data_IF_582955024240
#
_entry.id   IF_582955024240
#
_cell.length_a   1.000
_cell.length_b   1.000
_cell.length_c   1.000
_cell.angle_alpha   90.00
_cell.angle_beta   90.00
_cell.angle_gamma   90.00
#
_symmetry.space_group_name_H-M   'P 1'
#
loop_
_entity.id
_entity.type
_entity.pdbx_description
1 polymer ?
#
# COMPACT_ATOMS: atom_id res chain seq x y z
N UNK A 1 20.95 -10.14 -11.10
CA UNK A 1 20.05 -9.37 -11.86
C UNK A 1 18.56 -10.04 -11.28
N UNK A 2 17.85 -8.67 -10.72
CA UNK A 2 16.71 -9.46 -9.98
C UNK A 2 16.11 -8.96 -10.98
N UNK A 3 15.25 -9.80 -11.33
CA UNK A 3 13.89 -9.38 -11.94
C UNK A 3 12.93 -8.32 -11.70
N UNK A 4 13.33 -7.55 -12.19
CA UNK A 4 12.34 -6.18 -12.34
C UNK A 4 10.92 -6.09 -12.00
N UNK A 5 10.08 -7.76 -12.36
CA UNK A 5 8.37 -7.83 -12.72
C UNK A 5 8.39 -8.79 -10.68
N UNK A 6 9.86 -8.95 -9.95
CA UNK A 6 9.27 -9.67 -8.94
C UNK A 6 9.10 -8.56 -7.71
N UNK A 7 9.98 -7.62 -7.42
CA UNK A 7 9.85 -6.67 -7.02
C UNK A 7 8.94 -5.60 -6.85
N UNK A 8 7.74 -5.60 -7.50
CA UNK A 8 6.71 -4.93 -7.52
C UNK A 8 4.96 -5.95 -7.43
N UNK A 9 5.33 -7.26 -7.43
CA UNK A 9 4.50 -8.34 -6.59
C UNK A 9 3.91 -7.16 -5.48
N UNK A 10 4.29 -7.14 -4.13
CA UNK A 10 3.44 -7.03 -3.31
C UNK A 10 2.65 -5.60 -3.44
N UNK A 11 3.51 -4.20 -3.88
CA UNK A 11 2.85 -2.86 -4.21
C UNK A 11 1.48 -3.33 -4.84
N UNK A 12 1.51 -4.17 -6.46
CA UNK A 12 0.52 -4.58 -7.28
C UNK A 12 -0.93 -5.37 -6.29
N UNK A 13 -0.10 -6.13 -5.38
CA UNK A 13 -1.25 -6.91 -4.65
C UNK A 13 -1.66 -6.12 -3.89
N UNK A 14 -1.00 -4.96 -2.87
CA UNK A 14 -1.74 -3.89 -2.36
C UNK A 14 -2.84 -2.95 -3.36
N UNK A 15 -2.17 -2.76 -4.42
CA UNK A 15 -2.92 -1.85 -5.07
C UNK A 15 -4.35 -2.44 -5.25
N UNK A 16 -4.40 -3.64 -5.99
CA UNK A 16 -5.54 -4.18 -6.36
C UNK A 16 -6.36 -4.75 -5.04
N UNK A 17 -5.75 -5.29 -3.88
CA UNK A 17 -6.66 -5.13 -2.92
C UNK A 17 -7.43 -3.40 -2.51
N UNK A 18 -6.79 -2.00 -2.71
CA UNK A 18 -7.75 -1.07 -2.52
C UNK A 18 -7.91 -0.83 -3.66
N UNK A 19 -8.33 -1.54 -4.89
CA UNK A 19 -9.07 -1.02 -5.87
C UNK A 19 -10.23 -1.83 -5.36
N UNK A 20 -10.06 -3.27 -5.34
CA UNK A 20 -11.24 -3.84 -4.97
C UNK A 20 -12.48 -3.64 -3.67
N UNK A 21 -11.77 -2.71 -2.89
CA UNK A 21 -12.48 -1.80 -2.30
C UNK A 21 -12.79 -0.63 -2.49
N UNK A 22 -12.87 -0.14 -4.16
CA UNK A 22 -13.38 0.74 -4.55
C UNK A 22 -12.78 2.50 -3.77
N UNK A 23 -10.96 1.96 -4.11
CA UNK A 23 -10.53 3.11 -3.98
C UNK A 23 -10.10 4.13 -4.90
N UNK A 24 -10.02 5.00 -5.08
CA UNK A 24 -9.70 5.82 -6.11
C UNK A 24 -8.33 6.54 -6.56
N UNK A 25 -7.84 6.90 -7.69
CA UNK A 25 -6.33 7.10 -7.65
C UNK A 25 -5.40 6.32 -7.76
N UNK A 26 -5.75 4.91 -7.33
CA UNK A 26 -4.64 3.76 -7.51
C UNK A 26 -3.69 3.58 -8.21
N UNK A 27 -2.57 4.19 -7.89
CA UNK A 27 -1.42 4.33 -8.45
C UNK A 27 -0.21 3.75 -7.76
N UNK A 28 0.65 2.87 -8.27
CA UNK A 28 1.87 2.52 -8.56
C UNK A 28 3.41 3.17 -8.64
N UNK A 29 3.92 3.84 -7.83
CA UNK A 29 5.27 4.55 -8.05
C UNK A 29 6.20 3.67 -7.78
N UNK A 30 7.58 3.58 -8.66
CA UNK A 30 8.74 3.23 -8.70
C UNK A 30 9.42 4.52 -8.51
N UNK A 31 9.78 4.51 -7.36
CA UNK A 31 10.64 5.68 -6.38
C UNK A 31 11.62 5.23 -5.76
N UNK A 32 12.90 3.54 -6.30
CA UNK A 32 13.78 3.29 -5.64
C UNK A 32 14.95 4.08 -6.22
N UNK A 33 14.58 4.60 -7.30
CA UNK A 33 15.84 5.45 -7.67
C UNK A 33 16.00 7.33 -7.80
N UNK A 34 15.39 7.28 -6.68
CA UNK A 34 15.35 8.84 -6.46
C UNK A 34 15.22 8.62 -4.33
N UNK A 35 14.71 7.79 -3.96
CA UNK A 35 14.44 7.58 -2.52
C UNK A 35 15.51 6.20 -2.29
N UNK A 36 16.10 6.33 -1.32
CA UNK A 36 17.16 5.61 -0.50
C UNK A 36 16.04 4.73 0.59
N UNK A 37 14.53 5.09 0.92
CA UNK A 37 14.07 4.57 2.35
C UNK A 37 12.69 3.29 1.51
N UNK A 38 12.64 3.32 0.25
CA UNK A 38 11.70 2.03 0.08
C UNK A 38 11.93 2.33 -2.01
N UNK A 39 11.65 0.91 -2.13
CA UNK A 39 11.78 0.82 -3.99
C UNK A 39 10.32 1.80 -4.25
N UNK A 40 8.70 1.05 -3.77
CA UNK A 40 7.99 1.64 -4.43
C UNK A 40 6.67 2.02 -3.43
N UNK A 41 5.72 3.18 -4.01
CA UNK A 41 5.05 3.57 -3.49
C UNK A 41 3.65 3.30 -3.64
N UNK A 42 2.75 2.72 -3.13
CA UNK A 42 1.41 2.56 -3.44
C UNK A 42 0.58 3.91 -2.92
N UNK A 43 -0.29 4.70 -3.90
CA UNK A 43 -0.39 5.56 -3.60
C UNK A 43 -2.49 5.46 -3.82
N UNK A 44 -3.52 5.58 -3.10
CA UNK A 44 -4.77 5.75 -3.30
C UNK A 44 -5.78 6.46 -2.62
N UNK A 45 -6.77 6.99 -2.83
CA UNK A 45 -7.70 8.07 -2.43
C UNK A 45 -9.22 7.31 -1.59
N UNK A 46 -9.87 7.50 -0.77
CA UNK A 46 -10.99 7.24 -0.08
C UNK A 46 -11.95 8.95 -0.01
N UNK A 47 -13.28 8.47 -0.59
CA UNK A 47 -14.09 9.79 0.02
C UNK A 47 -14.75 9.98 1.51
N UNK A 48 -14.13 9.10 2.14
CA UNK A 48 -14.21 9.47 3.44
C UNK A 48 -13.58 8.15 4.33
N UNK A 49 -13.74 8.63 5.79
CA UNK A 49 -12.42 7.59 6.71
C UNK A 49 -13.36 6.25 7.18
N UNK A 50 -14.36 5.94 6.80
CA UNK A 50 -14.71 4.68 6.82
C UNK A 50 -13.97 3.57 5.76
N UNK A 51 -14.31 4.31 4.74
CA UNK A 51 -13.58 3.80 3.69
C UNK A 51 -12.24 3.74 3.48
N UNK A 52 -11.19 5.00 4.19
CA UNK A 52 -9.54 4.97 4.46
C UNK A 52 -9.53 3.69 5.32
N UNK A 53 -9.57 3.30 6.52
CA UNK A 53 -9.98 2.34 6.92
C UNK A 53 -10.12 0.76 6.45
N UNK A 54 -11.62 0.87 5.66
CA UNK A 54 -11.87 -0.68 5.14
C UNK A 54 -10.52 -0.78 3.59
N UNK A 55 -9.74 0.05 3.17
CA UNK A 55 -9.16 -0.03 2.20
C UNK A 55 -7.86 -0.86 2.81
N UNK A 56 -6.89 -0.29 3.87
CA UNK A 56 -6.09 -0.04 4.53
C UNK A 56 -6.04 -1.56 5.36
N UNK A 57 -7.33 -1.79 5.75
CA UNK A 57 -7.54 -2.94 6.34
C UNK A 57 -7.40 -4.32 5.34
N UNK A 58 -8.33 -3.93 4.33
CA UNK A 58 -8.08 -5.07 3.08
C UNK A 58 -6.89 -5.33 2.22
N UNK A 59 -6.00 -3.92 2.25
CA UNK A 59 -4.06 -3.96 2.16
C UNK A 59 -3.47 -4.98 2.66
N UNK A 60 -3.58 -4.67 4.50
CA UNK A 60 -3.08 -5.72 5.29
C UNK A 60 -3.81 -7.10 4.90
N UNK A 61 -4.87 -7.52 5.17
CA UNK A 61 -5.16 -8.54 4.89
C UNK A 61 -4.47 -9.62 3.38
N UNK A 62 -5.11 -8.89 2.25
CA UNK A 62 -4.55 -9.44 1.34
C UNK A 62 -3.08 -9.61 0.92
N UNK A 63 -2.20 -8.83 1.60
CA UNK A 63 -0.76 -9.12 1.00
C UNK A 63 -0.29 -9.73 2.30
N UNK A 64 -0.91 -10.22 3.07
CA UNK A 64 -0.56 -11.63 3.99
C UNK A 64 -1.14 -12.44 3.84
N UNK A 65 -2.49 -13.27 2.66
CA UNK A 65 -3.24 -14.04 2.19
C UNK A 65 -2.26 -14.40 1.18
N UNK A 66 -1.69 -13.39 0.27
CA UNK A 66 -1.06 -13.62 -0.76
C UNK A 66 0.64 -14.23 -0.25
N UNK A 67 0.84 -14.57 0.93
CA UNK A 67 2.54 -14.99 1.27
C UNK A 67 3.33 -13.62 1.70
N UNK A 68 2.63 -12.35 1.52
CA UNK A 68 3.72 -11.23 1.20
C UNK A 68 4.06 -10.82 2.96
N UNK A 69 4.92 -9.72 2.61
CA UNK A 69 5.23 -9.02 4.51
C UNK A 69 4.11 -8.47 5.19
N UNK A 70 4.71 -8.61 6.50
CA UNK A 70 3.87 -7.86 7.61
C UNK A 70 4.41 -6.59 7.32
N UNK A 71 3.59 -5.69 7.95
CA UNK A 71 3.99 -4.41 7.64
C UNK A 71 5.14 -3.85 9.29
N UNK A 72 5.86 -3.08 8.91
CA UNK A 72 6.54 -2.93 9.60
C UNK A 72 6.05 -1.52 10.61
N UNK A 73 5.31 -1.18 10.29
CA UNK A 73 4.61 0.30 11.00
C UNK A 73 3.14 0.38 10.34
N UNK A 74 2.29 1.05 11.06
CA UNK A 74 1.03 1.46 10.61
C UNK A 74 0.56 3.11 11.04
N UNK A 75 0.39 4.10 10.69
CA UNK A 75 0.26 5.79 10.86
C UNK A 75 -0.93 5.90 10.62
N UNK A 76 -1.80 6.68 11.36
CA UNK A 76 -2.68 7.81 10.92
C UNK A 76 -4.25 6.60 11.24
N UNK A 77 -4.17 5.43 12.01
CA UNK A 77 -5.51 4.49 12.25
C UNK A 77 -6.64 5.65 13.45
N UNK A 78 -5.70 6.54 14.16
CA UNK A 78 -6.69 7.35 14.86
C UNK A 78 -7.33 8.22 13.96
N UNK A 79 -7.21 9.17 13.10
CA UNK A 79 -7.69 10.09 12.65
C UNK A 79 -8.37 10.05 11.48
N UNK A 80 -7.85 8.57 10.72
CA UNK A 80 -8.23 7.99 9.11
C UNK A 80 -8.60 9.28 8.55
N UNK A 81 -7.59 10.12 8.22
CA UNK A 81 -7.73 11.20 7.45
C UNK A 81 -6.62 10.86 6.49
N UNK A 82 -5.57 10.18 6.60
CA UNK A 82 -4.64 9.24 6.15
C UNK A 82 -4.45 8.09 6.86
N UNK A 83 -4.22 7.13 6.34
CA UNK A 83 -3.51 5.80 6.88
C UNK A 83 -2.14 5.81 5.54
N UNK A 84 -1.23 5.38 6.56
CA UNK A 84 0.29 4.54 5.83
C UNK A 84 0.85 3.66 6.53
N UNK A 85 1.07 2.59 5.47
CA UNK A 85 1.03 1.04 6.02
C UNK A 85 2.64 0.94 5.62
N UNK A 86 3.42 0.75 6.34
CA UNK A 86 4.86 0.73 5.69
C UNK A 86 5.48 -0.61 5.88
N UNK A 87 5.70 -1.25 4.90
CA UNK A 87 5.98 -2.40 4.63
C UNK A 87 7.60 -2.67 4.74
N UNK A 88 8.60 -1.73 4.81
CA UNK A 88 9.84 -1.26 4.64
C UNK A 88 10.24 -1.07 2.71
N UNK A 89 9.88 -2.35 2.42
CA UNK A 89 10.83 -2.19 0.68
C UNK A 89 9.41 -1.41 0.03
N UNK A 90 8.18 -1.56 0.48
CA UNK A 90 7.25 -0.07 -0.46
C UNK A 90 6.42 -0.25 0.72
N UNK A 91 5.62 1.63 0.46
CA UNK A 91 4.75 1.80 1.61
C UNK A 91 3.40 2.35 0.84
N UNK A 92 2.25 1.82 1.56
CA UNK A 92 1.30 2.30 0.71
C UNK A 92 0.01 3.33 1.62
N UNK A 93 0.01 4.24 0.67
CA UNK A 93 -0.72 5.52 1.65
C UNK A 93 -2.12 5.38 0.60
N UNK A 94 -3.18 5.80 1.79
CA UNK A 94 -4.67 5.71 1.53
C UNK A 94 -4.80 7.06 1.89
N UNK A 95 -5.48 8.12 1.46
CA UNK A 95 -6.06 9.44 1.24
C UNK A 95 -7.47 9.11 2.16
#
# INVERSE_FOLDING_TARGET
MTDLDDDARWPIEAARAADAKSATDVVVLEVGPVLALCSHFVICSAPNSRLVRTIADEVEEKVAAAGGPKPRRVEGLEDLRWVLIDYGDFVVHVF
#
